data_IF_269612799986
#
_entry.id   IF_269612799986
#
_cell.length_a   1.000
_cell.length_b   1.000
_cell.length_c   1.000
_cell.angle_alpha   90.00
_cell.angle_beta   90.00
_cell.angle_gamma   90.00
#
_symmetry.space_group_name_H-M   'P 1'
#
loop_
_entity.id
_entity.type
_entity.pdbx_description
1 polymer ?
#
# COMPACT_ATOMS: atom_id res chain seq x y z
N UNK A 1 -2.15 24.54 4.65
CA UNK A 1 -2.21 23.06 4.26
C UNK A 1 -0.88 22.33 4.19
N UNK A 2 -0.48 21.95 4.74
CA UNK A 2 1.32 21.36 4.13
C UNK A 2 1.25 19.87 3.86
N UNK A 3 0.49 19.18 4.56
CA UNK A 3 0.34 17.23 3.75
C UNK A 3 -1.37 17.45 3.40
N UNK A 4 -1.51 16.63 2.12
CA UNK A 4 -2.93 16.25 2.06
C UNK A 4 -2.74 14.50 2.28
N UNK A 5 -3.55 13.82 2.71
CA UNK A 5 -4.00 12.26 2.81
C UNK A 5 -4.87 12.22 2.30
N UNK A 6 -5.31 11.11 1.18
CA UNK A 6 -6.55 10.40 0.66
C UNK A 6 -6.96 10.08 -0.29
N UNK A 7 -7.66 9.33 -0.59
CA UNK A 7 -7.86 7.85 -1.54
C UNK A 7 -8.09 8.47 -3.06
N UNK A 8 -7.31 8.14 -4.25
CA UNK A 8 -7.49 8.66 -5.70
C UNK A 8 -8.73 9.69 -6.17
N UNK A 9 -10.27 8.60 -5.57
CA UNK A 9 -11.28 8.72 -6.01
C UNK A 9 -11.56 10.47 -5.79
N UNK A 10 -11.05 10.31 -4.01
CA UNK A 10 -11.61 11.90 -3.48
C UNK A 10 -11.07 12.97 -3.83
N UNK A 11 -9.67 12.80 -3.82
CA UNK A 11 -8.74 13.54 -4.13
C UNK A 11 -9.07 13.84 -5.63
N UNK A 12 -9.26 13.74 -6.64
CA UNK A 12 -9.83 13.60 -7.57
C UNK A 12 -10.81 14.61 -7.69
N UNK A 13 -11.80 14.20 -7.24
CA UNK A 13 -13.51 14.77 -6.91
C UNK A 13 -12.50 15.90 -6.02
N UNK A 14 -12.22 16.35 -5.44
CA UNK A 14 -11.68 17.59 -4.75
C UNK A 14 -11.20 18.99 -5.50
N UNK A 15 -10.05 17.90 -6.44
CA UNK A 15 -9.32 18.65 -7.23
C UNK A 15 -10.42 19.40 -8.87
N UNK A 16 -11.31 18.51 -9.01
CA UNK A 16 -12.46 18.54 -9.95
C UNK A 16 -13.14 19.97 -9.73
N UNK A 17 -13.48 20.13 -8.21
CA UNK A 17 -14.52 20.95 -7.64
C UNK A 17 -13.77 22.48 -7.17
N UNK A 18 -12.36 22.41 -8.13
CA UNK A 18 -11.18 23.34 -7.46
C UNK A 18 -11.30 24.07 -6.10
N UNK A 19 -11.81 22.61 -5.31
CA UNK A 19 -11.38 22.89 -3.65
C UNK A 19 -9.98 22.49 -2.90
N UNK A 20 -9.28 21.94 -4.12
CA UNK A 20 -7.71 21.10 -4.06
C UNK A 20 -6.68 21.30 -4.87
N UNK A 21 -6.26 22.27 -4.90
CA UNK A 21 -5.11 22.93 -5.99
C UNK A 21 -3.75 22.10 -5.92
N UNK A 22 -3.06 20.96 -6.87
CA UNK A 22 -2.37 20.40 -6.31
C UNK A 22 -0.92 20.61 -7.28
N UNK A 23 -0.94 22.09 -8.00
CA UNK A 23 -0.21 22.67 -8.68
C UNK A 23 1.21 22.94 -8.02
N UNK A 24 0.92 22.99 -6.67
CA UNK A 24 2.49 23.35 -5.70
C UNK A 24 2.84 22.27 -4.70
N UNK A 25 2.43 21.21 -5.18
CA UNK A 25 2.85 19.81 -4.78
C UNK A 25 4.12 19.79 -5.08
N UNK A 26 5.62 19.22 -3.97
CA UNK A 26 6.61 18.81 -4.37
C UNK A 26 6.97 17.49 -4.14
N UNK A 27 5.79 16.83 -3.30
CA UNK A 27 6.34 15.59 -3.40
C UNK A 27 4.75 14.94 -2.97
N UNK A 28 5.14 13.74 -3.53
CA UNK A 28 4.37 12.40 -4.06
C UNK A 28 4.07 11.56 -3.69
N UNK A 29 3.74 10.58 -2.09
CA UNK A 29 3.62 9.21 -1.80
C UNK A 29 2.40 8.64 -2.67
N UNK A 30 2.80 7.19 -3.10
CA UNK A 30 1.61 6.24 -3.19
C UNK A 30 2.32 5.42 -2.25
N UNK A 31 1.46 4.92 -1.32
CA UNK A 31 1.14 3.62 -0.92
C UNK A 31 0.08 2.61 -1.38
N UNK A 32 0.61 1.26 -0.50
CA UNK A 32 -0.32 0.18 -1.02
C UNK A 32 0.15 0.23 -2.79
N UNK A 33 0.85 0.39 -3.40
CA UNK A 33 0.40 0.85 -4.67
C UNK A 33 0.14 -0.48 -5.49
N UNK A 34 0.27 -1.78 -5.48
CA UNK A 34 -0.11 -3.00 -5.85
C UNK A 34 -1.87 -3.34 -5.35
N UNK A 35 -2.29 -2.69 -3.45
CA UNK A 35 -3.87 -2.64 -3.82
C UNK A 35 -4.40 -1.68 -4.64
N UNK A 36 -3.67 -0.50 -4.92
CA UNK A 36 -4.42 0.99 -5.83
C UNK A 36 -4.39 0.04 -7.35
N UNK A 37 -3.63 -0.94 -7.81
CA UNK A 37 -3.75 -2.37 -8.99
C UNK A 37 -5.25 -2.95 -8.90
N UNK A 38 -4.94 -3.48 -7.75
CA UNK A 38 -6.26 -4.45 -7.73
C UNK A 38 -7.59 -3.35 -7.65
N UNK A 39 -7.92 -2.92 -6.75
CA UNK A 39 -9.11 -1.92 -6.85
C UNK A 39 -9.06 -1.06 -8.12
N UNK A 40 -8.14 -0.65 -9.00
CA UNK A 40 -8.38 -0.56 -10.48
C UNK A 40 -8.41 1.17 -10.22
N UNK A 41 -8.00 1.43 -9.29
CA UNK A 41 -7.41 2.80 -9.10
C UNK A 41 -6.33 3.77 -10.20
N UNK A 42 -5.67 2.64 -10.89
CA UNK A 42 -4.85 3.51 -11.61
C UNK A 42 -4.91 4.66 -12.46
N UNK A 43 -6.20 4.40 -13.29
CA UNK A 43 -6.27 5.97 -13.90
C UNK A 43 -6.78 6.93 -13.11
N UNK A 44 -7.37 6.76 -12.14
CA UNK A 44 -7.44 8.23 -11.14
C UNK A 44 -5.91 8.71 -10.76
N UNK A 45 -4.86 7.35 -10.08
CA UNK A 45 -3.60 7.78 -9.81
C UNK A 45 -3.05 8.48 -11.55
N UNK A 46 -3.46 8.57 -12.49
CA UNK A 46 -2.87 9.48 -13.32
C UNK A 46 -3.26 10.63 -13.67
N UNK A 47 -4.34 10.32 -13.67
CA UNK A 47 -5.03 11.83 -14.21
C UNK A 47 -4.39 12.88 -12.64
N UNK A 48 -4.45 12.41 -11.33
CA UNK A 48 -3.73 12.89 -10.25
C UNK A 48 -2.08 13.72 -10.47
N UNK A 49 -1.76 12.77 -11.17
CA UNK A 49 -0.31 13.00 -11.72
C UNK A 49 -0.50 13.73 -12.47
N UNK A 50 -1.17 13.74 -13.69
CA UNK A 50 -0.82 14.86 -14.61
C UNK A 50 -1.11 16.65 -14.20
N UNK A 51 -2.25 16.43 -12.99
CA UNK A 51 -2.30 17.85 -12.15
C UNK A 51 -0.99 18.07 -11.15
N UNK A 52 0.09 17.16 -11.44
CA UNK A 52 1.10 17.67 -10.29
C UNK A 52 1.99 18.10 -11.33
N UNK A 53 3.23 18.93 -10.52
CA UNK A 53 4.36 19.27 -11.32
C UNK A 53 5.03 18.59 -11.32
N UNK A 54 5.79 18.61 -12.97
CA UNK A 54 6.89 17.40 -13.42
C UNK A 54 8.02 17.28 -12.54
N UNK A 55 8.27 18.27 -11.68
CA UNK A 55 9.53 18.62 -11.12
C UNK A 55 9.29 17.75 -9.64
N UNK A 56 8.99 17.01 -8.76
CA UNK A 56 8.99 16.59 -8.16
C UNK A 56 9.60 15.30 -7.22
N UNK A 57 9.35 15.28 -5.80
CA UNK A 57 9.97 13.71 -5.27
C UNK A 57 8.69 13.09 -5.41
N UNK A 58 8.84 11.79 -5.87
CA UNK A 58 7.99 10.50 -5.61
C UNK A 58 9.05 9.35 -4.89
N UNK A 59 8.08 8.84 -3.87
CA UNK A 59 8.17 7.65 -3.43
C UNK A 59 6.93 6.88 -3.46
N UNK A 60 6.73 5.70 -3.43
CA UNK A 60 6.71 4.75 -3.99
C UNK A 60 6.37 3.44 -3.21
N UNK A 61 5.91 2.87 -2.45
CA UNK A 61 5.41 2.26 -1.22
C UNK A 61 4.45 0.68 -1.52
N UNK A 62 4.52 -0.40 -1.77
CA UNK A 62 4.11 -1.74 -2.36
C UNK A 62 4.79 -3.37 -1.37
N UNK A 63 3.61 -3.73 -0.89
CA UNK A 63 4.24 -5.36 -0.57
C UNK A 63 4.69 -6.13 -1.52
N UNK A 64 3.77 -5.77 -2.68
CA UNK A 64 4.88 -6.62 -3.77
C UNK A 64 4.86 -6.01 -4.93
N UNK A 65 5.85 -6.36 -5.93
CA UNK A 65 6.05 -5.82 -6.92
C UNK A 65 5.72 -6.15 -8.32
N UNK A 66 4.44 -6.60 -8.81
CA UNK A 66 3.82 -6.81 -10.28
C UNK A 66 4.49 -6.00 -11.17
N UNK A 67 4.65 -6.31 -12.43
CA UNK A 67 4.98 -6.09 -13.74
C UNK A 67 4.59 -4.10 -13.59
N UNK A 68 3.32 -4.23 -13.26
CA UNK A 68 2.09 -3.31 -13.40
C UNK A 68 2.70 -2.05 -12.27
N UNK A 69 3.39 -1.92 -10.86
CA UNK A 69 3.85 -1.54 -10.23
C UNK A 69 5.02 -1.05 -10.37
N UNK A 70 5.89 -1.90 -11.08
CA UNK A 70 7.47 -1.51 -11.57
C UNK A 70 7.01 -0.56 -12.79
N UNK A 71 6.22 -0.85 -13.29
CA UNK A 71 5.78 0.28 -14.63
C UNK A 71 5.65 1.31 -14.27
N UNK A 72 4.97 1.64 -13.28
CA UNK A 72 3.98 3.00 -12.37
C UNK A 72 5.44 3.41 -11.94
N UNK A 73 6.06 2.81 -10.88
CA UNK A 73 7.38 3.39 -10.64
C UNK A 73 8.56 4.16 -11.51
N UNK A 74 8.64 3.14 -12.70
CA UNK A 74 9.77 3.84 -14.13
C UNK A 74 8.99 5.17 -14.62
N UNK A 75 7.70 4.85 -14.73
CA UNK A 75 6.97 5.95 -15.11
C UNK A 75 7.02 7.42 -14.60
N UNK A 76 6.88 7.05 -13.64
CA UNK A 76 6.64 8.40 -12.45
C UNK A 76 7.40 8.75 -11.39
N UNK A 77 8.46 8.19 -11.40
CA UNK A 77 10.33 8.71 -10.41
C UNK A 77 11.26 8.41 -11.52
N UNK A 78 11.80 9.80 -10.66
CA UNK A 78 13.41 9.54 -11.30
C UNK A 78 13.95 9.15 -10.66
N UNK A 79 15.17 8.31 -11.67
CA UNK A 79 16.12 7.44 -10.87
C UNK A 79 15.97 6.80 -9.36
N UNK A 80 15.53 5.91 -9.29
CA UNK A 80 14.39 5.63 -7.91
C UNK A 80 15.57 5.29 -7.53
N UNK A 81 15.54 5.11 -5.77
CA UNK A 81 16.39 4.12 -5.00
C UNK A 81 15.13 2.92 -4.61
N UNK A 82 16.03 2.16 -4.94
CA UNK A 82 14.86 0.53 -4.59
C UNK A 82 15.48 -0.01 -3.03
N UNK A 83 14.75 -0.04 -2.12
CA UNK A 83 14.98 -0.19 -0.82
C UNK A 83 13.77 -1.46 -0.98
N UNK A 84 14.70 -2.79 -0.87
CA UNK A 84 14.15 -4.20 -0.24
C UNK A 84 14.01 -4.20 1.52
N UNK A 85 13.21 -4.19 2.33
CA UNK A 85 13.01 -4.98 4.25
C UNK A 85 12.94 -6.33 4.06
N UNK A 86 12.71 -7.23 2.89
CA UNK A 86 12.96 -8.56 3.22
C UNK A 86 14.78 -9.05 2.72
N UNK A 87 15.13 -10.00 3.86
CA UNK A 87 16.20 -10.27 3.52
C UNK A 87 15.93 -11.50 2.25
N UNK A 88 17.11 -11.85 1.09
CA UNK A 88 16.92 -12.14 0.63
C UNK A 88 16.95 -14.02 1.27
N UNK A 89 17.01 -13.96 2.18
CA UNK A 89 16.95 -15.82 2.83
C UNK A 89 15.21 -15.77 3.13
N UNK A 90 14.56 -15.11 2.83
CA UNK A 90 12.99 -14.69 3.62
C UNK A 90 11.87 -15.32 2.29
N UNK A 91 12.21 -15.39 0.89
CA UNK A 91 10.92 -15.93 0.19
C UNK A 91 10.63 -17.46 0.16
N UNK A 92 9.43 -17.63 1.02
CA UNK A 92 8.59 -18.37 1.13
C UNK A 92 8.46 -18.92 2.46
N UNK A 93 9.51 -19.47 3.23
CA UNK A 93 9.12 -19.38 4.34
C UNK A 93 8.20 -19.18 5.51
N UNK A 94 7.65 -19.35 6.06
CA UNK A 94 7.15 -19.20 7.19
C UNK A 94 8.20 -19.19 8.10
N UNK A 95 8.22 -17.54 8.83
CA UNK A 95 9.32 -17.11 9.75
C UNK A 95 9.88 -17.67 10.77
N UNK A 96 11.06 -18.52 10.52
CA UNK A 96 11.06 -19.91 11.45
C UNK A 96 11.14 -19.35 12.56
N UNK A 97 11.30 -18.73 12.97
CA UNK A 97 10.54 -17.96 14.82
C UNK A 97 9.38 -18.08 15.03
N UNK A 98 8.27 -18.27 14.07
CA UNK A 98 7.21 -18.19 14.34
C UNK A 98 6.30 -19.68 14.80
N UNK A 99 6.00 -20.03 15.95
CA UNK A 99 6.06 -21.40 16.31
C UNK A 99 3.95 -21.30 16.11
N UNK A 100 3.64 -21.77 15.44
CA UNK A 100 2.71 -22.42 14.92
C UNK A 100 1.86 -23.57 14.85
N UNK A 101 0.41 -23.46 15.95
CA UNK A 101 -0.59 -24.38 16.89
C UNK A 101 -2.03 -24.55 15.90
N UNK A 102 -2.52 -25.72 15.50
CA UNK A 102 -3.18 -25.79 14.70
C UNK A 102 -4.55 -26.94 15.80
N UNK A 103 -5.96 -26.12 15.69
CA UNK A 103 -6.66 -27.09 16.89
C UNK A 103 -8.00 -27.39 15.76
N UNK A 104 -8.68 -28.82 16.07
CA UNK A 104 -9.41 -29.19 15.26
C UNK A 104 -10.70 -28.85 16.41
N UNK A 105 -11.95 -27.83 15.77
CA UNK A 105 -12.79 -27.69 17.12
C UNK A 105 -14.42 -27.48 15.81
N UNK A 106 -15.53 -28.32 17.01
CA UNK A 106 -16.86 -27.60 16.04
C UNK A 106 -16.97 -25.99 16.11
N UNK A 107 -17.86 -25.84 15.41
CA UNK A 107 -18.02 -24.05 14.73
C UNK A 107 -18.52 -23.77 16.58
N UNK A 108 -19.31 -24.33 17.25
CA UNK A 108 -19.49 -23.89 18.38
C UNK A 108 -18.87 -24.28 20.02
N UNK A 109 -17.72 -24.69 19.27
CA UNK A 109 -16.72 -24.86 20.41
C UNK A 109 -15.35 -23.81 20.36
N UNK A 110 -15.75 -23.62 19.15
CA UNK A 110 -14.36 -22.45 19.59
C UNK A 110 -14.14 -21.25 20.37
N UNK A 111 -15.72 -20.77 20.95
CA UNK A 111 -15.21 -19.61 22.35
C UNK A 111 -14.86 -20.53 23.14
N UNK A 112 -15.67 -21.53 23.53
CA UNK A 112 -15.00 -22.31 24.84
C UNK A 112 -13.27 -22.51 24.46
N UNK A 113 -13.12 -23.22 23.31
CA UNK A 113 -11.80 -23.29 23.21
C UNK A 113 -10.61 -22.10 23.26
N UNK A 114 -10.57 -20.79 22.76
CA UNK A 114 -10.46 -19.70 23.01
C UNK A 114 -9.83 -19.73 24.67
N UNK A 115 -11.31 -19.56 25.41
CA UNK A 115 -11.27 -19.27 26.49
C UNK A 115 -10.15 -20.35 27.42
N UNK A 116 -10.30 -21.31 26.97
CA UNK A 116 -9.14 -22.32 27.36
C UNK A 116 -7.80 -22.47 26.89
N UNK A 117 -7.45 -21.73 25.66
CA UNK A 117 -5.84 -21.29 25.60
C UNK A 117 -6.06 -19.92 26.33
N UNK A 118 -6.77 -18.90 26.61
CA UNK A 118 -6.27 -17.64 27.08
C UNK A 118 -6.15 -18.53 28.92
N UNK A 119 -6.36 -19.12 28.98
CA UNK A 119 -6.38 -19.41 30.89
C UNK A 119 -5.09 -20.28 30.82
N UNK A 120 -4.74 -20.68 29.76
CA UNK A 120 -3.70 -21.72 29.92
C UNK A 120 -2.15 -20.95 30.33
N UNK A 121 -1.91 -20.85 31.07
CA UNK A 121 -0.18 -20.22 31.50
C UNK A 121 0.41 -20.62 30.82
#
# INVERSE_FOLDING_TARGET
VDVVVGTPGRLLDLAGQRKLDLSKVRALVLDEADEMLDLGFLPDVEKIVAMLPVKRQTMLFSATMPGAVVSLARRYMSQPTHINATSPDDEGATVANTEQHVFRAHSMDKPEMVARILQAE
#
